data_IF_722891410874
#
_entry.id   IF_722891410874
#
_cell.length_a   1.000
_cell.length_b   1.000
_cell.length_c   1.000
_cell.angle_alpha   90.00
_cell.angle_beta   90.00
_cell.angle_gamma   90.00
#
_symmetry.space_group_name_H-M   'P 1'
#
loop_
_entity.id
_entity.type
_entity.pdbx_description
1 polymer ?
#
# COMPACT_ATOMS: atom_id res chain seq x y z
N UNK A 1 20.77 -15.03 4.10
CA UNK A 1 19.75 -13.84 3.98
C UNK A 1 18.36 -13.74 4.72
N UNK A 2 18.32 -13.25 6.09
CA UNK A 2 17.81 -13.89 7.09
C UNK A 2 16.46 -13.77 7.02
N UNK A 3 15.58 -14.96 7.42
CA UNK A 3 13.86 -15.18 7.11
C UNK A 3 13.58 -13.72 8.09
N UNK A 4 13.77 -12.91 8.40
CA UNK A 4 12.86 -11.98 9.02
C UNK A 4 11.35 -12.31 9.67
N UNK A 5 11.31 -12.91 9.99
CA UNK A 5 9.93 -13.69 10.66
C UNK A 5 8.74 -12.45 11.00
N UNK A 6 7.45 -12.37 10.24
CA UNK A 6 6.74 -11.31 10.78
C UNK A 6 6.42 -11.53 12.11
N UNK A 7 7.07 -10.67 12.58
CA UNK A 7 6.77 -10.11 14.39
C UNK A 7 5.22 -10.04 13.83
N UNK A 8 4.26 -10.93 14.71
CA UNK A 8 2.92 -10.20 14.68
C UNK A 8 2.89 -8.75 15.41
N UNK A 9 2.38 -7.98 14.33
CA UNK A 9 2.07 -6.69 14.11
C UNK A 9 1.04 -6.41 15.58
N UNK A 10 1.21 -6.07 16.61
CA UNK A 10 0.22 -6.29 17.51
C UNK A 10 -0.41 -4.71 17.50
N UNK A 11 -0.97 -4.38 18.11
CA UNK A 11 -1.26 -2.61 18.21
C UNK A 11 -1.46 -2.38 19.62
N UNK A 12 -0.73 -1.32 20.25
CA UNK A 12 -1.01 -0.99 21.20
C UNK A 12 -1.79 -1.43 22.47
N UNK A 13 -1.71 -1.68 23.23
CA UNK A 13 -2.70 -1.95 24.46
C UNK A 13 -2.91 0.10 24.94
N UNK A 14 -4.47 0.32 24.48
CA UNK A 14 -4.84 1.85 25.34
C UNK A 14 -4.31 2.69 25.12
N UNK A 15 -4.31 3.45 24.12
CA UNK A 15 -4.43 5.12 24.08
C UNK A 15 -6.05 5.28 23.62
N UNK A 16 -6.72 6.01 24.41
CA UNK A 16 -7.87 6.43 23.52
C UNK A 16 -8.28 6.77 22.30
N UNK A 17 -8.99 7.13 21.73
CA UNK A 17 -9.47 7.25 20.24
C UNK A 17 -8.92 8.79 20.01
N UNK A 18 -9.17 9.80 21.19
CA UNK A 18 -8.96 10.86 20.69
C UNK A 18 -7.34 11.30 20.43
N UNK A 19 -6.93 10.73 22.06
CA UNK A 19 -5.61 10.54 21.94
C UNK A 19 -4.53 10.27 20.65
N UNK A 20 -4.82 9.30 20.01
CA UNK A 20 -4.74 8.21 19.17
C UNK A 20 -4.31 9.36 17.63
N UNK A 21 -6.16 10.17 17.55
CA UNK A 21 -6.17 11.15 16.64
C UNK A 21 -5.51 12.02 16.51
N UNK A 22 -5.67 12.94 17.64
CA UNK A 22 -4.78 14.06 17.54
C UNK A 22 -3.02 14.19 17.66
N UNK A 23 -2.56 12.61 18.18
CA UNK A 23 -1.08 12.10 17.74
C UNK A 23 -0.96 11.96 16.25
N UNK A 24 -1.65 11.08 15.74
CA UNK A 24 -1.73 11.32 14.59
C UNK A 24 -1.98 12.09 13.33
N UNK A 25 -2.46 12.58 13.87
CA UNK A 25 -2.63 14.19 12.91
C UNK A 25 -1.46 15.31 13.20
N UNK A 26 -0.74 15.43 14.19
CA UNK A 26 0.26 16.11 14.57
C UNK A 26 1.24 15.57 13.49
N UNK A 27 1.63 14.22 13.52
CA UNK A 27 2.86 13.19 13.15
C UNK A 27 2.38 13.30 11.56
N UNK A 28 1.25 13.18 10.81
CA UNK A 28 0.73 13.82 9.37
C UNK A 28 1.33 14.89 9.13
N UNK A 29 0.73 15.96 9.66
CA UNK A 29 1.29 17.39 9.14
C UNK A 29 2.52 17.92 9.34
N UNK A 30 3.19 16.83 9.83
CA UNK A 30 4.94 17.16 10.03
C UNK A 30 5.24 15.99 9.11
N UNK A 31 5.14 14.93 8.68
CA UNK A 31 6.02 14.39 7.97
C UNK A 31 5.10 13.77 6.73
N UNK A 32 4.05 13.83 6.90
CA UNK A 32 3.33 13.29 5.81
C UNK A 32 2.67 14.13 4.35
N UNK A 33 1.94 15.56 5.02
CA UNK A 33 1.41 16.34 4.20
C UNK A 33 2.10 17.00 2.86
N UNK A 34 3.40 17.08 2.73
CA UNK A 34 4.11 17.64 1.52
C UNK A 34 3.78 16.50 0.72
N UNK A 35 3.72 15.49 0.69
CA UNK A 35 3.08 14.48 -0.58
C UNK A 35 1.82 13.85 -0.17
N UNK A 36 0.98 13.97 0.94
CA UNK A 36 -0.03 13.28 0.79
C UNK A 36 -1.43 14.55 0.72
N UNK A 37 -1.07 15.78 0.88
CA UNK A 37 -1.88 16.83 1.12
C UNK A 37 -2.56 16.84 3.00
N UNK A 38 -3.24 17.94 2.77
CA UNK A 38 -3.43 18.06 4.33
C UNK A 38 -5.10 17.38 4.54
N UNK A 39 -5.40 16.98 3.00
CA UNK A 39 -7.26 16.20 3.18
C UNK A 39 -7.26 14.68 2.84
N UNK A 40 -5.33 14.62 2.86
CA UNK A 40 -5.49 12.97 2.18
C UNK A 40 -5.28 12.70 0.75
N UNK A 41 -5.73 13.62 0.09
CA UNK A 41 -5.84 13.92 -1.67
C UNK A 41 -4.78 13.33 -2.06
N UNK A 42 -3.98 13.31 -1.78
CA UNK A 42 -2.62 13.49 -2.55
C UNK A 42 -1.96 14.13 -3.21
N UNK A 43 -2.43 15.14 -3.33
CA UNK A 43 -2.04 16.80 -3.57
C UNK A 43 -1.30 17.32 -2.77
N UNK A 44 -0.34 17.22 -2.04
CA UNK A 44 0.56 18.10 -1.19
C UNK A 44 1.55 18.83 -2.11
N UNK A 45 2.37 20.03 -1.34
CA UNK A 45 3.57 20.68 -2.15
C UNK A 45 4.35 19.72 -3.18
N UNK A 46 4.64 19.37 -2.65
CA UNK A 46 5.64 18.11 -3.36
C UNK A 46 5.19 16.96 -4.85
N UNK A 47 3.96 17.25 -4.18
CA UNK A 47 3.33 16.15 -5.67
C UNK A 47 3.40 16.24 -6.87
N UNK A 48 3.76 17.15 -7.68
CA UNK A 48 4.23 17.82 -9.15
C UNK A 48 5.50 17.38 -9.16
N UNK A 49 6.48 17.08 -8.15
CA UNK A 49 8.09 16.32 -7.98
C UNK A 49 7.94 14.83 -7.92
N UNK A 50 6.80 14.30 -7.56
CA UNK A 50 6.73 12.47 -7.26
C UNK A 50 6.38 12.12 -8.55
N UNK A 51 6.69 10.66 -9.35
CA UNK A 51 6.25 9.76 -10.32
C UNK A 51 6.63 8.21 -9.32
N UNK A 52 5.15 7.48 -9.25
CA UNK A 52 3.98 8.08 -9.44
C UNK A 52 3.33 8.97 -8.00
N UNK A 53 2.29 9.79 -8.34
CA UNK A 53 1.94 10.50 -7.46
C UNK A 53 1.59 9.84 -5.83
N UNK A 54 1.46 10.99 -5.02
CA UNK A 54 0.79 9.95 -3.90
C UNK A 54 -0.45 9.25 -3.94
N UNK A 55 -0.61 8.51 -3.16
CA UNK A 55 -1.92 7.79 -3.03
C UNK A 55 -3.38 8.96 -2.35
N UNK A 56 -4.27 9.19 -3.20
CA UNK A 56 -5.44 9.64 -2.55
C UNK A 56 -6.28 8.68 -1.61
N UNK A 57 -6.04 9.03 -0.10
CA UNK A 57 -6.67 8.34 0.73
C UNK A 57 -7.86 8.10 0.68
N UNK A 58 -8.72 9.77 0.50
CA UNK A 58 -10.29 9.93 0.44
C UNK A 58 -11.15 8.71 -0.29
N UNK A 59 -10.03 7.91 -1.49
CA UNK A 59 -11.13 6.95 -2.01
C UNK A 59 -10.98 5.70 -1.43
N UNK A 60 -10.62 5.86 0.01
CA UNK A 60 -10.41 4.17 0.24
C UNK A 60 -9.89 3.15 -0.68
N UNK A 61 -9.27 3.38 -1.34
CA UNK A 61 -8.62 2.08 -2.42
C UNK A 61 -6.79 1.90 -2.72
N UNK A 62 -6.30 1.05 -1.85
CA UNK A 62 -5.31 0.71 -1.50
C UNK A 62 -4.73 0.01 -2.43
N UNK A 63 -3.85 -0.19 -3.33
CA UNK A 63 -2.79 -0.68 -3.86
C UNK A 63 -2.24 -2.24 -3.16
N UNK A 64 -1.41 -1.97 -2.00
CA UNK A 64 -0.52 -3.09 -1.37
C UNK A 64 -1.70 -3.50 0.04
N UNK A 65 -2.42 -4.76 -0.09
CA UNK A 65 -3.30 -5.06 0.64
C UNK A 65 -3.09 -6.61 0.48
N UNK A 66 -3.22 -7.35 1.60
CA UNK A 66 -3.57 -8.67 2.01
C UNK A 66 -4.96 -9.29 1.66
N UNK A 67 -5.93 -7.98 1.62
CA UNK A 67 -7.23 -8.51 1.17
C UNK A 67 -7.75 -8.44 -0.62
N UNK A 68 -8.74 -9.00 -1.08
CA UNK A 68 -9.29 -9.18 -2.42
C UNK A 68 -9.54 -7.81 -2.97
N UNK A 69 -9.59 -8.09 -4.55
CA UNK A 69 -9.55 -6.77 -4.87
C UNK A 69 -10.72 -6.01 -4.22
N UNK A 70 -10.54 -4.63 -4.76
CA UNK A 70 -12.13 -3.41 -4.33
C UNK A 70 -12.41 -3.70 -3.05
N UNK A 71 -11.96 -4.32 -1.91
CA UNK A 71 -11.86 -4.09 -0.13
C UNK A 71 -11.06 -3.32 0.39
N UNK A 72 -11.23 -3.12 1.51
CA UNK A 72 -10.83 -2.27 2.48
C UNK A 72 -9.01 -3.22 2.82
N UNK A 73 -8.09 -2.33 3.23
CA UNK A 73 -7.10 -2.91 3.73
C UNK A 73 -6.90 -3.50 4.86
N UNK A 74 -6.77 -4.57 5.47
CA UNK A 74 -6.50 -4.67 7.25
C UNK A 74 -5.07 -3.40 7.67
N UNK A 75 -5.70 -3.61 8.62
CA UNK A 75 -4.47 -2.32 9.31
C UNK A 75 -3.26 -2.80 9.30
N UNK A 76 -2.96 -4.00 9.51
CA UNK A 76 -1.74 -4.23 9.32
C UNK A 76 -0.72 -4.10 7.82
N UNK A 77 -1.75 -4.13 6.33
CA UNK A 77 -1.49 -3.61 5.74
C UNK A 77 -0.82 -2.40 5.45
N UNK A 78 -1.52 -1.72 6.04
CA UNK A 78 -1.66 -0.02 6.31
C UNK A 78 -0.04 0.17 7.27
N UNK A 79 0.40 -0.07 8.14
CA UNK A 79 1.26 -0.80 8.86
C UNK A 79 2.56 -0.96 8.45
N UNK A 80 2.65 -1.84 7.44
CA UNK A 80 4.17 -2.45 6.66
C UNK A 80 4.21 -1.75 5.74
N UNK A 81 2.91 -0.84 4.72
CA UNK A 81 3.49 0.45 3.89
C UNK A 81 4.15 1.13 4.54
N UNK A 82 3.75 2.07 5.54
CA UNK A 82 4.05 2.92 6.73
C UNK A 82 5.71 2.89 6.71
N UNK A 83 5.92 1.29 7.46
CA UNK A 83 7.29 1.56 8.22
C UNK A 83 8.31 1.13 6.78
N UNK A 84 8.07 0.19 5.65
CA UNK A 84 8.92 -0.29 4.56
C UNK A 84 8.89 0.87 3.85
N UNK A 85 8.21 1.63 3.54
CA UNK A 85 7.93 2.79 2.46
C UNK A 85 6.87 1.41 1.20
N UNK A 86 7.36 2.31 -0.13
CA UNK A 86 6.69 1.69 -1.66
C UNK A 86 8.34 1.60 -2.13
N UNK A 87 9.03 0.76 -2.47
CA UNK A 87 10.36 0.50 -3.44
C UNK A 87 9.40 0.65 -4.94
N UNK A 88 10.77 1.67 -5.02
CA UNK A 88 10.33 1.96 -7.01
C UNK A 88 9.67 3.00 -6.42
N UNK A 89 8.87 4.26 -5.69
CA UNK A 89 8.37 5.35 -5.84
C UNK A 89 9.02 5.94 -4.65
N UNK A 90 8.51 7.36 -4.81
CA UNK A 90 9.15 8.03 -3.68
C UNK A 90 8.63 8.01 -2.20
N UNK A 91 7.17 7.29 -1.62
CA UNK A 91 6.94 7.01 -0.44
C UNK A 91 8.61 6.14 0.30
N UNK A 92 9.11 6.75 1.13
CA UNK A 92 10.13 6.55 1.95
C UNK A 92 9.78 5.20 3.33
N UNK A 93 10.57 4.63 3.63
CA UNK A 93 10.66 3.85 4.61
C UNK A 93 10.64 4.44 6.20
N UNK A 94 9.28 4.56 6.96
CA UNK A 94 8.93 5.53 8.39
C UNK A 94 9.63 4.34 9.46
N UNK A 95 9.62 2.80 9.05
CA UNK A 95 10.09 2.02 10.49
C UNK A 95 11.54 2.61 11.37
N UNK A 96 12.15 3.54 10.95
CA UNK A 96 13.54 3.83 11.83
C UNK A 96 13.35 5.09 12.46
N UNK A 97 12.29 6.00 11.81
CA UNK A 97 11.42 7.47 12.40
C UNK A 97 10.32 7.22 13.43
N UNK A 98 9.68 6.18 13.20
CA UNK A 98 8.35 6.33 13.74
C UNK A 98 7.76 5.02 14.87
N UNK A 99 7.88 5.53 16.14
CA UNK A 99 7.25 4.33 17.54
C UNK A 99 6.68 3.72 16.34
N UNK A 100 6.40 2.42 16.97
CA UNK A 100 5.06 1.05 16.96
C UNK A 100 3.67 2.22 17.43
N UNK A 101 3.64 2.67 18.29
CA UNK A 101 2.30 3.95 18.78
C UNK A 101 2.50 4.95 17.79
N UNK A 102 3.14 5.49 17.38
CA UNK A 102 3.23 6.84 15.98
C UNK A 102 2.37 5.88 14.65
N UNK A 103 2.88 4.94 14.57
CA UNK A 103 2.95 4.23 13.19
C UNK A 103 1.30 3.82 13.17
N UNK A 104 0.73 3.39 14.69
CA UNK A 104 -1.14 3.31 14.77
C UNK A 104 -1.35 4.49 14.72
N UNK A 105 -1.12 5.60 15.56
CA UNK A 105 -1.53 6.60 15.41
C UNK A 105 -1.87 7.41 13.82
N UNK A 106 -1.11 7.13 13.43
CA UNK A 106 -1.29 7.45 11.51
C UNK A 106 -1.74 6.60 11.01
N UNK A 107 -2.39 5.63 11.28
CA UNK A 107 -3.53 4.35 10.58
C UNK A 107 -4.51 5.09 10.52
N UNK A 108 -4.69 5.50 11.86
CA UNK A 108 -6.34 6.35 12.31
C UNK A 108 -6.65 7.13 11.51
N UNK A 109 -5.70 8.08 11.56
CA UNK A 109 -5.83 9.41 10.72
C UNK A 109 -5.50 8.94 8.77
N UNK A 110 -5.01 8.23 8.75
CA UNK A 110 -4.89 7.43 6.81
C UNK A 110 -6.81 6.65 6.58
N UNK A 111 -7.50 6.22 7.53
CA UNK A 111 -8.42 5.82 7.90
C UNK A 111 -9.43 7.01 7.86
N UNK A 112 -9.39 7.52 8.43
CA UNK A 112 -10.72 8.82 8.68
C UNK A 112 -10.38 10.31 7.54
N UNK A 113 -9.56 9.68 6.64
CA UNK A 113 -9.46 10.42 5.70
C UNK A 113 -10.51 10.18 4.61
N UNK A 114 -11.07 8.69 4.43
CA UNK A 114 -12.35 7.67 3.37
C UNK A 114 -13.42 7.34 4.31
N UNK A 115 -14.16 7.59 4.14
CA UNK A 115 -15.92 7.40 4.53
C UNK A 115 -15.98 5.57 4.55
N UNK A 116 -15.58 5.10 3.94
CA UNK A 116 -15.67 3.86 3.51
C UNK A 116 -14.83 2.96 4.82
N UNK A 117 -14.43 3.49 5.89
CA UNK A 117 -13.60 2.71 7.05
C UNK A 117 -14.39 2.84 8.01
N UNK A 118 -15.18 3.86 8.39
CA UNK A 118 -16.84 3.51 8.59
C UNK A 118 -18.23 2.71 8.41
N UNK A 119 -18.19 2.54 6.79
CA UNK A 119 -18.84 1.86 6.48
C UNK A 119 -18.95 0.33 6.42
N UNK A 120 -18.35 0.21 5.77
CA UNK A 120 -17.58 -0.96 5.01
C UNK A 120 -16.35 -2.06 6.23
N UNK A 121 -16.57 -3.28 6.57
CA UNK A 121 -15.68 -3.82 6.99
C UNK A 121 -14.25 -4.20 6.17
N UNK A 122 -13.20 -4.21 6.83
CA UNK A 122 -12.09 -4.84 6.21
C UNK A 122 -12.21 -6.08 5.47
N UNK A 123 -11.23 -6.15 4.72
CA UNK A 123 -11.55 -7.29 3.86
C UNK A 123 -10.65 -8.24 4.06
N UNK A 124 -11.04 -9.34 4.18
CA UNK A 124 -10.27 -10.94 5.57
C UNK A 124 -9.25 -11.32 4.24
N UNK A 125 -7.81 -11.36 5.29
CA UNK A 125 -7.01 -11.54 4.72
C UNK A 125 -7.12 -13.04 3.51
N UNK A 126 -6.39 -12.70 2.34
CA UNK A 126 -5.84 -14.04 1.47
C UNK A 126 -4.87 -14.95 1.82
N UNK A 127 -5.59 -16.33 2.44
CA UNK A 127 -4.30 -16.98 2.41
C UNK A 127 -3.69 -17.59 1.62
N UNK A 128 -2.56 -17.27 1.00
CA UNK A 128 -1.96 -17.32 -0.21
C UNK A 128 -1.04 -19.09 0.05
N UNK A 129 -0.72 -19.51 1.51
CA UNK A 129 -0.03 -20.30 1.63
C UNK A 129 1.38 -20.30 1.65
N UNK A 130 2.24 -21.62 1.74
CA UNK A 130 3.42 -21.16 1.35
C UNK A 130 4.14 -21.10 0.39
N UNK A 131 5.13 -20.41 -0.35
CA UNK A 131 5.47 -20.29 -1.23
C UNK A 131 6.30 -21.92 -1.95
N UNK A 132 5.80 -22.52 -3.15
CA UNK A 132 6.34 -23.55 -3.54
C UNK A 132 7.60 -23.57 -3.69
N UNK A 133 8.52 -24.62 -3.71
CA UNK A 133 9.96 -24.30 -4.44
C UNK A 133 10.27 -24.21 -6.05
N UNK A 134 10.85 -23.59 -6.39
CA UNK A 134 10.94 -23.35 -7.82
C UNK A 134 11.90 -24.10 -8.69
N UNK A 135 11.08 -24.67 -9.05
CA UNK A 135 11.10 -26.25 -9.93
C UNK A 135 11.33 -25.52 -11.75
N UNK A 136 11.86 -26.19 -12.32
CA UNK A 136 11.69 -26.34 -14.11
C UNK A 136 10.36 -26.40 -14.27
N UNK A 137 9.55 -26.98 -14.03
CA UNK A 137 8.25 -27.30 -14.15
C UNK A 137 7.58 -26.42 -13.69
N UNK A 138 7.62 -25.71 -12.49
CA UNK A 138 6.73 -24.92 -12.22
C UNK A 138 7.18 -23.90 -12.88
N UNK A 139 8.51 -23.45 -13.13
CA UNK A 139 8.57 -22.40 -13.71
C UNK A 139 8.61 -22.14 -15.69
N UNK A 140 8.07 -23.45 -16.03
CA UNK A 140 7.54 -23.75 -17.58
C UNK A 140 5.89 -23.21 -17.27
N UNK A 141 4.95 -24.03 -15.99
CA UNK A 141 3.68 -23.57 -16.01
C UNK A 141 3.39 -22.52 -15.72
N UNK A 142 4.41 -21.78 -15.05
CA UNK A 142 4.32 -19.86 -14.37
C UNK A 142 3.85 -19.01 -16.06
N UNK A 143 5.41 -19.26 -16.55
CA UNK A 143 5.44 -18.63 -18.01
C UNK A 143 3.75 -19.07 -18.76
N UNK A 144 3.45 -20.35 -18.98
CA UNK A 144 2.17 -20.84 -20.01
C UNK A 144 1.12 -20.06 -19.17
N UNK A 145 0.79 -20.18 -17.75
CA UNK A 145 -0.31 -19.43 -17.20
C UNK A 145 -0.10 -17.36 -17.68
N UNK A 146 1.39 -16.65 -17.67
CA UNK A 146 1.35 -15.57 -17.73
C UNK A 146 0.73 -15.55 -19.30
N UNK A 147 1.27 -15.93 -19.97
CA UNK A 147 0.66 -16.25 -21.77
C UNK A 147 -0.85 -15.91 -21.86
N UNK A 148 -1.33 -17.67 -21.05
CA UNK A 148 -3.15 -18.13 -20.98
C UNK A 148 -3.73 -16.90 -20.64
N UNK A 149 -3.25 -15.95 -19.45
CA UNK A 149 -3.98 -15.11 -19.18
C UNK A 149 -3.53 -13.53 -19.23
N UNK A 150 -3.06 -13.76 -20.14
CA UNK A 150 -2.99 -12.49 -21.58
C UNK A 150 -1.94 -10.95 -20.66
N UNK A 151 -1.00 -11.53 -19.41
CA UNK A 151 0.22 -10.57 -18.59
C UNK A 151 0.90 -10.11 -19.58
N UNK A 152 0.88 -10.44 -20.90
CA UNK A 152 1.99 -9.25 -21.69
C UNK A 152 1.45 -8.52 -22.02
N UNK A 153 -0.11 -8.46 -22.38
CA UNK A 153 -0.45 -7.60 -22.89
C UNK A 153 -0.17 -5.77 -22.31
N UNK A 154 0.31 -6.29 -20.61
CA UNK A 154 0.37 -4.82 -20.15
C UNK A 154 2.12 -4.77 -20.11
N UNK A 155 2.72 -6.09 -19.57
CA UNK A 155 3.92 -6.82 -19.41
C UNK A 155 4.82 -6.19 -20.60
N UNK A 156 4.25 -7.02 -21.76
CA UNK A 156 5.09 -7.32 -22.53
C UNK A 156 6.02 -8.69 -22.28
N UNK A 157 6.44 -9.36 -23.80
CA UNK A 157 7.20 -10.20 -23.86
C UNK A 157 7.93 -10.21 -23.31
N UNK A 158 9.16 -9.40 -23.15
CA UNK A 158 10.23 -8.97 -22.40
C UNK A 158 9.88 -8.84 -21.21
N UNK A 159 8.83 -9.02 -20.60
CA UNK A 159 8.93 -7.91 -19.51
C UNK A 159 9.22 -7.14 -18.90
N UNK A 160 9.45 -5.81 -20.04
CA UNK A 160 9.99 -4.37 -19.86
C UNK A 160 8.82 -3.36 -19.81
N UNK A 161 7.68 -4.27 -19.40
CA UNK A 161 6.15 -3.26 -19.82
C UNK A 161 6.07 -2.38 -21.09
N UNK A 162 6.91 -3.11 -21.89
CA UNK A 162 6.16 -2.69 -23.00
C UNK A 162 4.92 -3.48 -23.87
N UNK A 163 4.17 -4.09 -23.21
CA UNK A 163 2.77 -4.37 -23.78
C UNK A 163 2.33 -3.68 -24.56
N UNK A 164 1.38 -3.98 -25.85
CA UNK A 164 0.45 -3.13 -25.95
C UNK A 164 -0.61 -2.40 -25.73
N UNK A 165 -1.01 -2.49 -24.47
CA UNK A 165 -1.73 -1.67 -23.62
C UNK A 165 -1.09 -1.24 -22.44
N UNK A 166 0.27 -0.90 -22.60
CA UNK A 166 1.04 -0.32 -21.59
C UNK A 166 0.83 1.11 -21.90
N UNK A 167 0.72 1.35 -23.26
CA UNK A 167 0.58 3.10 -22.93
C UNK A 167 -0.70 3.32 -22.91
N UNK A 168 -1.96 2.85 -22.77
CA UNK A 168 -3.25 2.93 -22.37
C UNK A 168 -3.60 3.10 -20.92
N UNK A 169 -2.78 2.03 -20.37
CA UNK A 169 -2.70 2.24 -18.84
C UNK A 169 -3.30 3.75 -18.36
N UNK A 170 -4.20 4.23 -17.44
CA UNK A 170 -3.67 5.99 -16.57
C UNK A 170 -3.77 5.44 -15.19
N UNK A 171 -2.85 6.15 -14.64
CA UNK A 171 -2.56 5.84 -13.31
C UNK A 171 -4.31 6.81 -12.47
N UNK A 172 -4.50 6.73 -11.28
CA UNK A 172 -5.62 6.75 -10.36
C UNK A 172 -5.70 8.75 -10.88
N UNK A 173 -4.91 9.01 -11.14
CA UNK A 173 -4.79 10.82 -11.78
C UNK A 173 -5.38 10.88 -12.93
N UNK A 174 -5.07 9.84 -13.92
CA UNK A 174 -5.43 9.88 -15.45
C UNK A 174 -3.80 10.33 -16.07
N UNK A 175 -3.15 9.92 -15.93
CA UNK A 175 -1.80 10.16 -16.37
C UNK A 175 -1.44 9.12 -17.17
#
# INVERSE_FOLDING_TARGET
RGSHGESEIKKPAVMNEDELLARGRNIYLHMCVFCHGKNGNGGGTATNYLYPWPRDFRKGIFKFRSTPTGTLPRDEDLYRTIIKGVPGTSMPAWGDALSPQDTWALINIVKNFSPRFSKEAQGKKINVGTPPLATPELIARGEKLFIENKCTACHGQSLQGDGRLAESLLDAWKH
#
